data_IF_329955019176
#
_entry.id   IF_329955019176
#
_cell.length_a   1.000
_cell.length_b   1.000
_cell.length_c   1.000
_cell.angle_alpha   90.00
_cell.angle_beta   90.00
_cell.angle_gamma   90.00
#
_symmetry.space_group_name_H-M   'P 1'
#
loop_
_entity.id
_entity.type
_entity.pdbx_description
1 polymer ?
#
# COMPACT_ATOMS: atom_id res chain seq x y z
N UNK A 1 10.87 -11.30 4.51
CA UNK A 1 9.15 -11.32 4.02
C UNK A 1 8.92 -13.25 3.77
N UNK A 2 7.88 -13.34 3.77
CA UNK A 2 7.70 -14.52 3.71
C UNK A 2 6.12 -15.29 4.53
N UNK A 3 5.61 -16.22 4.00
CA UNK A 3 4.77 -16.58 4.83
C UNK A 3 5.00 -17.72 5.63
N UNK A 4 5.00 -17.31 7.09
CA UNK A 4 5.08 -18.17 8.22
C UNK A 4 4.16 -18.93 8.83
N UNK A 5 4.08 -20.37 9.20
CA UNK A 5 3.51 -21.09 10.47
C UNK A 5 4.00 -21.86 11.44
N UNK A 6 2.89 -21.33 12.35
CA UNK A 6 3.02 -21.81 13.83
C UNK A 6 2.31 -23.22 14.22
N UNK A 7 2.51 -24.48 14.48
CA UNK A 7 1.88 -25.20 14.76
C UNK A 7 1.94 -25.61 15.99
N UNK A 8 0.68 -25.95 17.12
CA UNK A 8 1.15 -25.91 18.09
C UNK A 8 0.34 -26.97 18.74
N UNK A 9 1.15 -28.04 19.55
CA UNK A 9 0.60 -29.53 19.70
C UNK A 9 0.75 -28.99 21.44
N UNK A 10 -0.38 -30.11 22.75
CA UNK A 10 0.05 -30.02 23.86
C UNK A 10 0.98 -31.36 23.95
N UNK A 11 1.41 -32.01 24.65
CA UNK A 11 2.46 -33.23 24.78
C UNK A 11 2.60 -33.25 26.92
N UNK A 12 1.65 -34.53 26.55
CA UNK A 12 1.55 -34.65 28.60
C UNK A 12 2.72 -36.29 28.66
N UNK A 13 3.49 -36.07 29.92
CA UNK A 13 4.68 -37.06 29.84
C UNK A 13 4.10 -37.67 31.53
N UNK A 14 3.71 -38.91 31.28
CA UNK A 14 3.94 -39.58 32.42
C UNK A 14 4.69 -40.15 33.86
N UNK A 15 4.24 -40.71 35.17
CA UNK A 15 5.75 -40.59 35.64
C UNK A 15 6.38 -41.91 35.79
N UNK A 16 6.01 -42.58 34.49
CA UNK A 16 7.01 -44.09 33.66
C UNK A 16 7.66 -43.56 33.10
N UNK A 17 7.39 -42.01 32.32
CA UNK A 17 8.40 -41.48 31.24
C UNK A 17 7.82 -41.72 29.27
N UNK A 18 6.90 -41.93 29.99
CA UNK A 18 6.11 -41.86 28.34
C UNK A 18 5.53 -40.39 27.87
N UNK A 19 5.61 -39.91 26.79
CA UNK A 19 5.30 -39.16 26.35
C UNK A 19 4.34 -38.97 25.53
N UNK A 20 3.10 -38.58 25.87
CA UNK A 20 1.65 -38.30 24.39
C UNK A 20 1.64 -37.36 24.10
N UNK A 21 1.82 -37.11 22.29
CA UNK A 21 1.97 -35.91 22.19
C UNK A 21 0.40 -35.91 21.38
N UNK A 22 -0.01 -34.94 21.44
CA UNK A 22 -1.57 -33.87 20.72
C UNK A 22 -1.48 -34.75 18.90
N UNK A 23 -2.23 -35.44 18.23
CA UNK A 23 -1.94 -35.53 16.54
C UNK A 23 -2.72 -34.64 16.00
N UNK A 24 -3.43 -33.49 16.55
CA UNK A 24 -4.05 -32.44 15.85
C UNK A 24 -3.64 -30.83 16.26
N UNK A 25 -2.22 -30.66 15.70
CA UNK A 25 -1.98 -29.34 15.80
C UNK A 25 -2.85 -28.24 15.64
N UNK A 26 -2.87 -26.98 16.71
CA UNK A 26 -3.39 -25.96 16.09
C UNK A 26 -2.45 -25.38 15.28
N UNK A 27 -2.78 -24.70 14.20
CA UNK A 27 -2.05 -24.23 13.14
C UNK A 27 -2.28 -22.84 12.67
N UNK A 28 -1.28 -21.44 13.05
CA UNK A 28 -1.46 -20.07 12.84
C UNK A 28 -0.83 -19.85 11.83
N UNK A 29 -1.27 -19.50 10.66
CA UNK A 29 -0.38 -18.92 9.33
C UNK A 29 -0.21 -16.94 9.47
N UNK A 30 0.63 -16.66 9.37
CA UNK A 30 1.13 -15.18 9.35
C UNK A 30 1.74 -14.59 7.88
N UNK A 31 1.64 -13.64 7.31
CA UNK A 31 3.23 -12.83 6.77
C UNK A 31 3.75 -12.39 7.50
N UNK A 32 5.42 -12.45 7.34
CA UNK A 32 5.82 -11.05 7.41
C UNK A 32 6.19 -10.54 6.20
N UNK A 33 6.24 -8.87 6.27
CA UNK A 33 6.65 -7.93 4.95
C UNK A 33 7.41 -6.93 5.69
N UNK A 34 8.15 -6.63 5.48
CA UNK A 34 9.49 -5.79 5.71
C UNK A 34 10.14 -5.00 4.37
N UNK A 35 9.36 -5.55 3.41
CA UNK A 35 9.68 -4.43 2.10
C UNK A 35 9.19 -2.94 1.89
N UNK A 36 9.64 -2.31 2.33
CA UNK A 36 9.19 -0.10 1.89
C UNK A 36 8.30 -0.79 0.83
N UNK A 37 7.18 0.36 0.68
CA UNK A 37 6.84 0.46 -1.04
C UNK A 37 7.73 1.57 -1.27
N UNK A 38 7.83 1.47 -2.44
CA UNK A 38 8.00 2.60 -3.30
C UNK A 38 7.25 3.53 -3.89
N UNK A 39 7.19 4.94 -4.49
CA UNK A 39 6.11 5.79 -5.52
C UNK A 39 6.90 6.28 -6.47
N UNK A 40 6.40 5.74 -7.64
CA UNK A 40 7.12 6.43 -9.05
C UNK A 40 5.80 6.95 -9.80
N UNK A 41 5.79 8.00 -10.34
CA UNK A 41 5.29 9.08 -11.06
C UNK A 41 5.49 8.08 -12.60
N UNK A 42 4.41 7.28 -13.19
CA UNK A 42 4.44 7.18 -14.63
C UNK A 42 4.55 8.09 -15.29
N UNK A 43 2.83 8.38 -15.45
CA UNK A 43 2.57 9.48 -16.09
C UNK A 43 2.13 10.85 -15.21
N UNK A 44 2.22 11.69 -15.95
CA UNK A 44 2.18 13.28 -15.06
C UNK A 44 1.11 13.97 -16.44
N UNK A 45 0.37 14.90 -16.19
CA UNK A 45 -0.45 15.93 -17.06
C UNK A 45 0.76 16.59 -17.76
N UNK A 46 0.52 17.27 -18.91
CA UNK A 46 1.30 18.26 -19.84
C UNK A 46 1.82 19.17 -18.80
N UNK A 47 2.75 19.90 -19.13
CA UNK A 47 3.16 21.32 -18.30
C UNK A 47 2.59 22.21 -18.41
N UNK A 48 1.71 22.61 -19.52
CA UNK A 48 0.78 23.56 -19.92
C UNK A 48 -0.61 22.87 -20.54
N UNK A 49 -1.48 23.04 -19.68
CA UNK A 49 -2.97 22.73 -20.51
C UNK A 49 -3.93 23.33 -20.09
N UNK A 50 -5.18 23.22 -21.61
CA UNK A 50 -6.79 24.43 -21.13
C UNK A 50 -7.43 23.36 -20.30
N UNK A 51 -6.69 22.10 -19.84
CA UNK A 51 -8.23 21.35 -18.90
C UNK A 51 -7.92 21.83 -17.95
N UNK A 52 -9.31 21.35 -17.23
CA UNK A 52 -9.35 21.69 -15.47
C UNK A 52 -9.10 20.27 -14.73
N UNK A 53 -8.84 19.01 -15.33
CA UNK A 53 -8.58 17.91 -14.69
C UNK A 53 -7.45 17.65 -15.23
N UNK A 54 -6.80 16.81 -14.40
CA UNK A 54 -5.29 15.75 -14.94
C UNK A 54 -6.03 14.68 -14.32
N UNK A 55 -4.80 13.54 -15.04
CA UNK A 55 -4.75 12.21 -14.66
C UNK A 55 -3.10 12.07 -14.45
N UNK A 56 -3.15 11.48 -13.28
CA UNK A 56 -1.42 10.98 -12.53
C UNK A 56 -1.83 9.67 -12.78
N UNK A 57 -0.63 8.93 -13.36
CA UNK A 57 -0.51 7.14 -13.06
C UNK A 57 0.56 7.30 -12.14
N UNK A 58 0.24 6.67 -11.11
CA UNK A 58 1.10 6.07 -9.66
C UNK A 58 1.76 4.71 -9.84
N UNK A 59 2.67 4.43 -9.33
CA UNK A 59 3.77 2.58 -9.44
C UNK A 59 4.05 2.46 -8.25
N UNK A 60 3.88 1.40 -7.44
CA UNK A 60 4.85 0.76 -6.37
C UNK A 60 5.48 -0.86 -6.86
N UNK A 61 6.45 -0.77 -5.88
CA UNK A 61 7.21 -2.17 -6.47
C UNK A 61 6.73 -2.92 -5.73
N UNK A 62 5.22 -2.89 -5.02
CA UNK A 62 4.30 -4.36 -4.47
C UNK A 62 2.74 -3.58 -5.03
N UNK A 63 1.91 -4.84 -4.60
CA UNK A 63 0.64 -4.85 -5.06
C UNK A 63 -0.44 -4.09 -3.83
N UNK A 64 -1.47 -4.18 -4.37
CA UNK A 64 -1.89 -3.75 -3.62
C UNK A 64 -1.72 -1.86 -2.30
N UNK A 65 -0.65 -1.28 -3.15
CA UNK A 65 -0.34 -0.11 -2.34
C UNK A 65 -1.78 0.49 -2.34
N UNK A 66 -1.70 1.39 -1.03
CA UNK A 66 -2.55 2.93 -1.02
C UNK A 66 -1.34 3.83 -1.81
N UNK A 67 -1.90 4.78 -2.19
CA UNK A 67 -1.49 5.79 -2.44
C UNK A 67 -1.89 7.58 -1.86
N UNK A 68 -1.02 8.12 -1.12
CA UNK A 68 -1.40 9.59 -0.54
C UNK A 68 -0.85 10.37 -1.53
N UNK A 69 -1.65 10.93 -1.52
CA UNK A 69 -1.07 12.41 -2.76
C UNK A 69 -1.47 14.47 -1.77
N UNK A 70 -0.62 14.90 -2.02
CA UNK A 70 -1.19 16.33 -1.93
C UNK A 70 -0.67 17.42 -3.20
N UNK A 71 -1.59 17.98 -3.18
CA UNK A 71 -1.81 18.77 -4.24
C UNK A 71 -2.10 20.36 -3.98
N UNK A 72 -0.64 21.27 -4.35
CA UNK A 72 -0.28 22.26 -3.87
C UNK A 72 -0.87 23.63 -4.68
N UNK A 73 -2.02 24.28 -4.54
CA UNK A 73 -2.25 25.45 -5.44
C UNK A 73 -1.29 26.67 -5.28
N UNK A 74 -1.00 27.16 -6.16
CA UNK A 74 -0.25 28.44 -6.08
C UNK A 74 -0.68 29.79 -6.01
N UNK A 75 -2.14 29.59 -6.78
CA UNK A 75 -2.72 30.30 -6.71
C UNK A 75 -4.18 30.83 -5.63
N UNK A 76 -4.14 29.85 -4.90
CA UNK A 76 -4.87 30.19 -3.28
C UNK A 76 -4.23 29.51 -2.21
N UNK A 77 -2.76 29.41 -2.71
CA UNK A 77 -1.65 29.08 -1.57
C UNK A 77 -1.63 27.80 -0.49
N UNK A 78 -2.42 26.87 -0.87
CA UNK A 78 -3.16 26.48 -0.07
C UNK A 78 -3.11 24.62 -0.81
N UNK A 79 -2.77 23.75 0.05
CA UNK A 79 -2.10 22.49 -0.22
C UNK A 79 -4.53 21.80 -0.21
N UNK A 80 -4.45 20.52 -1.16
CA UNK A 80 -5.20 20.20 -0.74
C UNK A 80 -4.68 18.07 -0.89
N UNK A 81 -5.59 17.33 -0.35
CA UNK A 81 -4.65 15.92 0.24
C UNK A 81 -5.83 14.67 -0.41
N UNK A 82 -5.26 13.90 -1.03
CA UNK A 82 -6.34 12.59 -1.42
C UNK A 82 -5.69 11.52 -1.09
N UNK A 83 -6.63 10.18 -1.84
CA UNK A 83 -5.88 9.06 -1.34
C UNK A 83 -6.09 7.99 -2.51
N UNK A 84 -5.72 7.05 -2.84
CA UNK A 84 -6.09 6.14 -3.80
C UNK A 84 -5.71 5.20 -3.73
N UNK A 85 -6.36 3.84 -3.40
CA UNK A 85 -5.58 2.72 -3.50
C UNK A 85 -6.05 1.62 -5.20
N UNK A 86 -4.38 1.10 -5.28
CA UNK A 86 -4.32 -0.14 -6.58
C UNK A 86 -5.32 -1.00 -6.40
N UNK A 87 -6.12 -1.19 -7.46
CA UNK A 87 -6.87 -2.24 -8.04
C UNK A 87 -6.38 -3.56 -7.02
N UNK A 88 -7.11 -4.50 -7.21
CA UNK A 88 -6.58 -5.71 -6.45
C UNK A 88 -5.42 -6.77 -7.47
N UNK A 89 -4.55 -7.04 -6.86
CA UNK A 89 -3.54 -7.46 -7.84
C UNK A 89 -3.03 -6.75 -8.69
N UNK A 90 -2.61 -5.18 -8.44
CA UNK A 90 -2.07 -4.43 -9.31
C UNK A 90 -1.32 -3.53 -8.50
N UNK A 91 0.32 -3.26 -9.35
CA UNK A 91 1.01 -1.80 -8.36
C UNK A 91 0.73 -0.36 -8.84
N UNK A 92 -0.23 -0.57 -9.61
CA UNK A 92 -0.57 1.05 -10.26
C UNK A 92 -1.81 1.42 -10.14
N UNK A 93 -1.93 2.75 -9.87
CA UNK A 93 -2.89 3.53 -9.54
C UNK A 93 -3.30 4.97 -10.18
N UNK A 94 -4.17 5.25 -10.55
CA UNK A 94 -4.77 6.09 -11.25
C UNK A 94 -5.42 7.28 -10.53
N UNK A 95 -4.82 8.29 -10.22
CA UNK A 95 -4.95 10.34 -9.93
C UNK A 95 -6.01 10.80 -10.77
N UNK A 96 -7.11 11.09 -10.33
CA UNK A 96 -7.92 11.42 -11.20
C UNK A 96 -8.15 12.90 -10.47
N UNK A 97 -7.64 14.35 -10.84
CA UNK A 97 -7.31 15.43 -10.24
C UNK A 97 -8.73 16.20 -11.16
N UNK A 98 -9.43 17.41 -10.37
CA UNK A 98 -10.48 17.40 -11.10
C UNK A 98 -10.80 19.05 -10.26
N UNK A 99 -11.57 19.93 -11.18
CA UNK A 99 -11.73 21.86 -10.51
C UNK A 99 -10.59 22.09 -10.65
N UNK A 100 -9.40 21.54 -11.22
CA UNK A 100 -8.06 22.24 -10.88
C UNK A 100 -8.24 24.08 -11.37
N UNK A 101 -7.32 24.61 -10.44
CA UNK A 101 -7.91 25.96 -10.84
C UNK A 101 -6.42 26.94 -12.07
N UNK A 102 -6.51 27.48 -12.73
CA UNK A 102 -5.50 28.28 -13.34
C UNK A 102 -4.72 28.49 -12.44
N UNK A 103 -3.24 28.30 -13.26
CA UNK A 103 -1.64 28.76 -12.30
C UNK A 103 -1.12 27.41 -12.30
N UNK A 104 -0.01 27.33 -11.69
CA UNK A 104 1.27 26.15 -11.73
C UNK A 104 -0.02 25.79 -10.10
N UNK A 105 0.68 24.22 -10.36
CA UNK A 105 0.12 23.68 -9.45
C UNK A 105 1.58 22.57 -8.76
N UNK A 106 1.80 21.98 -7.74
CA UNK A 106 2.90 21.31 -7.04
C UNK A 106 2.12 19.88 -6.73
N UNK A 107 2.43 18.59 -7.21
CA UNK A 107 2.06 17.38 -6.91
C UNK A 107 3.16 16.68 -6.46
N UNK A 108 2.74 15.92 -5.25
CA UNK A 108 3.56 14.96 -4.24
C UNK A 108 2.55 13.53 -4.29
N UNK A 109 3.51 12.53 -3.84
CA UNK A 109 2.27 11.59 -3.31
C UNK A 109 3.60 10.48 -3.18
N UNK A 110 3.28 9.57 -2.49
CA UNK A 110 3.59 8.58 -1.61
C UNK A 110 3.32 7.56 -1.12
N UNK A 111 3.72 6.30 -1.33
CA UNK A 111 3.03 4.73 -1.17
C UNK A 111 3.12 4.59 0.08
N UNK A 112 2.03 3.59 0.54
CA UNK A 112 1.68 3.19 1.87
C UNK A 112 2.04 1.72 1.38
N UNK A 113 2.53 1.08 2.82
CA UNK A 113 2.45 -0.89 2.61
C UNK A 113 1.45 -1.23 3.03
N UNK A 114 0.80 -2.52 2.58
CA UNK A 114 -0.36 -3.16 2.33
C UNK A 114 -0.05 -4.14 4.04
N UNK A 115 1.24 -4.37 4.46
CA UNK A 115 1.44 -4.71 5.77
C UNK A 115 1.46 -4.21 6.77
N UNK A 116 1.46 -2.86 6.51
CA UNK A 116 1.11 -1.59 8.06
C UNK A 116 2.87 -0.81 8.64
#
# INVERSE_FOLDING_TARGET
DGTHSLSVWAAASSRSGLTLEDQTPQEYTWHVDTSAPSCELISAPAAVSKEHGANVLLKSNEEGCAFKYALYSWLEGSWSTGEVVAEEGKMEAEVWLRELEDGPHLFAAWALDPAG
#
